data_IF_904277336856
#
_entry.id   IF_904277336856
#
_cell.length_a   1.000
_cell.length_b   1.000
_cell.length_c   1.000
_cell.angle_alpha   90.00
_cell.angle_beta   90.00
_cell.angle_gamma   90.00
#
_symmetry.space_group_name_H-M   'P 1'
#
loop_
_entity.id
_entity.type
_entity.pdbx_description
1 polymer ?
#
# COMPACT_ATOMS: atom_id res chain seq x y z
N UNK A 1 -12.61 18.38 19.55
CA UNK A 1 -12.37 17.06 19.73
C UNK A 1 -11.23 16.87 18.84
N UNK A 2 -10.83 17.30 17.73
CA UNK A 2 -9.45 16.95 16.80
C UNK A 2 -8.01 17.51 17.85
N UNK A 3 -8.46 18.77 18.60
CA UNK A 3 -7.29 19.45 19.08
C UNK A 3 -6.46 18.22 20.07
N UNK A 4 -7.56 17.67 20.75
CA UNK A 4 -7.77 16.66 22.65
C UNK A 4 -6.92 15.51 21.49
N UNK A 5 -7.39 14.84 20.63
CA UNK A 5 -6.72 13.79 20.03
C UNK A 5 -4.83 14.03 19.74
N UNK A 6 -5.20 15.05 18.87
CA UNK A 6 -3.90 15.72 18.54
C UNK A 6 -2.64 15.59 19.38
N UNK A 7 -2.84 16.34 20.73
CA UNK A 7 -2.18 16.41 21.68
C UNK A 7 -2.09 15.30 22.23
N UNK A 8 -2.78 14.26 22.21
CA UNK A 8 -2.72 12.68 22.97
C UNK A 8 -1.78 11.55 22.18
N UNK A 9 -1.93 12.31 21.15
CA UNK A 9 -1.00 11.35 19.54
C UNK A 9 0.19 12.25 20.33
N UNK A 10 0.11 13.06 20.12
CA UNK A 10 1.84 13.94 19.69
C UNK A 10 2.05 13.45 21.21
N UNK A 11 1.93 13.45 22.47
CA UNK A 11 2.29 13.34 23.57
C UNK A 11 3.16 11.63 23.56
N UNK A 12 1.87 10.79 22.63
CA UNK A 12 2.54 9.18 23.16
C UNK A 12 3.40 9.04 21.83
N UNK A 13 3.50 9.94 20.59
CA UNK A 13 4.79 9.88 19.69
C UNK A 13 5.87 10.28 20.20
N UNK A 14 6.02 10.91 21.36
CA UNK A 14 7.14 11.48 21.59
C UNK A 14 8.00 10.72 22.66
N UNK A 15 6.80 9.97 23.71
CA UNK A 15 7.30 9.66 24.46
C UNK A 15 8.24 7.83 23.76
N UNK A 16 7.92 7.15 22.55
CA UNK A 16 8.05 6.40 21.97
C UNK A 16 9.06 6.54 21.11
N UNK A 17 9.50 7.96 21.20
CA UNK A 17 10.54 8.29 19.87
C UNK A 17 11.69 8.77 20.60
N UNK A 18 13.01 8.52 20.19
CA UNK A 18 14.56 8.87 20.08
C UNK A 18 15.18 9.33 19.02
N UNK A 19 16.35 9.55 19.27
CA UNK A 19 17.37 10.33 18.09
C UNK A 19 16.48 11.26 17.30
N UNK A 20 17.32 11.39 15.74
CA UNK A 20 16.25 12.08 15.46
C UNK A 20 15.17 12.24 14.72
N UNK A 21 14.45 11.34 15.00
CA UNK A 21 12.87 11.25 14.71
C UNK A 21 12.29 11.90 16.02
N UNK A 22 12.82 12.19 17.27
CA UNK A 22 12.38 12.37 18.69
C UNK A 22 12.60 14.16 18.55
N UNK A 23 13.97 14.74 17.67
CA UNK A 23 14.20 15.98 17.28
C UNK A 23 13.05 16.30 16.63
N UNK A 24 12.73 16.26 15.17
CA UNK A 24 11.63 16.26 14.37
C UNK A 24 10.40 16.47 15.12
N UNK A 25 9.69 15.76 15.74
CA UNK A 25 8.71 15.75 16.78
C UNK A 25 8.30 16.75 17.55
N UNK A 26 9.66 17.54 18.45
CA UNK A 26 10.14 18.74 18.80
C UNK A 26 9.88 20.06 18.18
N UNK A 27 9.92 19.95 16.79
CA UNK A 27 9.44 20.69 15.90
C UNK A 27 8.24 21.44 15.51
N UNK A 28 8.54 22.85 15.15
CA UNK A 28 7.29 23.16 14.28
C UNK A 28 6.80 22.14 13.53
N UNK A 29 5.51 21.78 14.01
CA UNK A 29 4.64 20.49 12.81
C UNK A 29 3.54 21.30 12.68
N UNK A 30 3.13 22.72 12.36
CA UNK A 30 2.17 22.89 11.64
C UNK A 30 1.71 22.68 10.61
N UNK A 31 2.80 22.01 10.00
CA UNK A 31 2.47 21.41 8.58
C UNK A 31 1.62 20.29 8.71
N UNK A 32 2.13 19.46 9.60
CA UNK A 32 1.99 18.03 10.16
C UNK A 32 0.55 18.09 10.61
N UNK A 33 0.28 19.03 11.48
CA UNK A 33 -1.62 19.29 12.47
C UNK A 33 -2.08 19.52 11.21
N UNK A 34 -1.97 20.82 10.36
CA UNK A 34 -3.07 21.04 9.31
C UNK A 34 -3.33 19.86 8.36
N UNK A 35 -2.45 19.16 7.77
CA UNK A 35 -3.34 17.81 7.13
C UNK A 35 -3.55 17.22 8.17
N UNK A 36 -3.54 16.44 9.39
CA UNK A 36 -4.00 15.90 10.28
C UNK A 36 -5.74 16.38 10.32
N UNK A 37 -5.67 17.77 10.10
CA UNK A 37 -7.19 18.32 10.37
C UNK A 37 -7.78 17.79 9.81
N UNK A 38 -7.07 18.45 8.65
CA UNK A 38 -8.16 17.36 6.73
C UNK A 38 -8.20 16.05 7.00
N UNK A 39 -7.36 15.10 7.61
CA UNK A 39 -7.34 13.56 7.43
C UNK A 39 -8.32 12.80 8.14
N UNK A 40 -8.09 13.83 9.31
CA UNK A 40 -9.11 13.42 11.02
C UNK A 40 -10.98 12.84 10.21
N UNK A 41 -11.43 13.81 9.87
CA UNK A 41 -13.28 14.00 9.26
C UNK A 41 -13.13 12.24 8.78
N UNK A 42 -12.06 12.25 7.98
CA UNK A 42 -11.86 10.99 6.62
C UNK A 42 -11.69 9.82 7.46
N UNK A 43 -10.92 9.65 8.10
CA UNK A 43 -10.14 8.45 8.92
C UNK A 43 -11.27 7.82 10.09
N UNK A 44 -11.75 9.63 10.63
CA UNK A 44 -12.70 9.26 12.21
C UNK A 44 -12.03 8.85 13.18
N UNK A 45 -10.50 8.49 13.03
CA UNK A 45 -9.43 9.18 14.47
C UNK A 45 -8.36 8.76 13.96
N UNK A 46 -7.21 8.88 15.06
CA UNK A 46 -6.31 9.23 14.56
C UNK A 46 -5.11 8.14 15.14
N UNK A 47 -6.05 6.98 15.36
CA UNK A 47 -5.24 5.85 15.52
C UNK A 47 -4.66 5.31 14.49
N UNK A 48 -3.42 4.92 14.75
CA UNK A 48 -2.92 3.98 13.89
C UNK A 48 -1.64 4.59 12.96
N UNK A 49 -2.01 6.07 13.30
CA UNK A 49 -0.78 7.05 12.43
C UNK A 49 0.62 6.70 13.18
N UNK A 50 1.43 7.30 12.80
CA UNK A 50 2.77 7.13 13.38
C UNK A 50 3.31 8.55 12.49
N UNK A 51 3.64 10.04 13.82
CA UNK A 51 3.80 11.10 13.09
C UNK A 51 5.80 10.82 13.21
N UNK A 52 6.22 11.65 12.14
CA UNK A 52 7.82 10.97 11.61
C UNK A 52 7.93 10.15 11.53
N UNK A 53 7.57 9.23 10.73
CA UNK A 53 7.98 7.84 10.88
C UNK A 53 9.08 7.73 10.04
N UNK A 54 9.93 7.20 10.70
CA UNK A 54 11.43 6.33 10.05
C UNK A 54 11.61 5.15 9.76
N UNK A 55 12.44 4.85 8.60
CA UNK A 55 12.64 3.85 7.77
C UNK A 55 14.12 4.13 6.95
N UNK A 56 14.66 3.03 6.92
CA UNK A 56 15.66 2.90 6.11
C UNK A 56 15.23 3.09 4.48
N UNK A 57 15.95 3.90 3.91
CA UNK A 57 15.68 4.25 2.23
C UNK A 57 16.34 2.40 1.44
N UNK A 58 15.97 2.03 0.44
CA UNK A 58 16.83 1.06 -0.53
C UNK A 58 18.28 1.03 -0.59
N UNK A 59 18.21 2.58 -0.59
CA UNK A 59 20.03 3.02 -0.38
C UNK A 59 20.49 2.95 1.17
N UNK A 60 19.93 2.50 2.19
CA UNK A 60 20.67 2.31 3.12
C UNK A 60 20.54 3.95 3.96
N UNK A 61 19.58 4.74 3.53
CA UNK A 61 19.65 6.03 4.35
C UNK A 61 18.05 6.37 4.97
N UNK A 62 19.11 6.71 6.29
CA UNK A 62 17.03 7.28 7.21
C UNK A 62 16.30 8.36 5.95
N UNK A 63 15.19 7.93 5.82
CA UNK A 63 14.36 8.92 5.25
C UNK A 63 12.48 9.06 6.52
N UNK A 64 12.32 10.06 6.29
CA UNK A 64 11.59 10.39 7.63
C UNK A 64 10.31 11.02 6.45
N UNK A 65 8.61 10.55 6.94
CA UNK A 65 7.70 11.03 6.53
C UNK A 65 6.56 11.67 7.48
N UNK A 66 6.19 12.86 7.24
CA UNK A 66 5.31 13.67 8.12
C UNK A 66 4.33 12.45 8.58
N UNK A 67 3.27 11.68 8.11
CA UNK A 67 2.49 10.79 8.64
C UNK A 67 2.01 9.42 8.11
N UNK A 68 2.58 8.35 8.82
CA UNK A 68 2.34 7.30 8.15
C UNK A 68 1.37 6.50 8.53
N UNK A 69 0.46 5.50 7.88
CA UNK A 69 -0.89 4.96 8.33
C UNK A 69 -0.42 3.89 8.64
N UNK A 70 0.26 2.96 8.70
CA UNK A 70 0.50 1.59 8.94
C UNK A 70 -0.21 0.36 8.78
N UNK A 71 -1.19 0.42 9.11
CA UNK A 71 -2.44 -0.65 8.63
C UNK A 71 -2.62 -0.57 7.26
N UNK A 72 -3.21 0.69 6.66
CA UNK A 72 -3.55 1.17 5.14
C UNK A 72 -2.20 1.11 4.43
N UNK A 73 -1.10 1.40 4.92
CA UNK A 73 0.26 1.49 4.15
C UNK A 73 0.01 2.72 3.82
N UNK A 74 -0.18 3.62 3.96
CA UNK A 74 -0.32 5.16 3.31
C UNK A 74 0.58 6.22 3.73
N UNK A 75 1.82 6.95 3.46
CA UNK A 75 2.60 7.85 3.54
C UNK A 75 2.31 9.07 2.97
N UNK A 76 1.62 10.11 4.20
CA UNK A 76 0.95 10.97 4.01
C UNK A 76 2.29 11.95 3.80
N UNK A 77 2.40 13.19 3.49
CA UNK A 77 3.51 13.96 3.31
C UNK A 77 2.90 15.57 3.14
N UNK A 78 3.36 16.55 3.68
CA UNK A 78 2.98 17.90 3.42
C UNK A 78 4.04 18.80 2.46
N UNK A 79 3.75 18.73 1.53
CA UNK A 79 4.86 19.65 0.76
C UNK A 79 4.72 20.98 0.14
N UNK A 80 5.22 21.69 1.00
CA UNK A 80 5.55 23.35 0.77
C UNK A 80 5.85 23.98 -0.22
N UNK A 81 5.33 24.55 -1.12
CA UNK A 81 6.02 25.06 -2.15
C UNK A 81 6.94 26.25 -1.49
N UNK A 82 7.86 25.93 -1.34
CA UNK A 82 9.14 27.45 -0.73
C UNK A 82 8.65 28.12 -2.48
N UNK A 83 9.03 29.30 -2.40
CA UNK A 83 9.17 30.35 -3.48
C UNK A 83 10.31 30.09 -4.10
N UNK A 84 11.44 29.34 -3.39
CA UNK A 84 12.50 29.17 -3.42
C UNK A 84 12.72 27.44 -4.12
N UNK A 85 12.04 27.30 -4.39
CA UNK A 85 12.00 25.88 -5.99
C UNK A 85 13.43 26.00 -6.52
N UNK A 86 13.43 27.09 -6.98
CA UNK A 86 15.06 27.89 -7.69
C UNK A 86 16.05 27.40 -6.91
N UNK A 87 16.29 27.39 -5.76
CA UNK A 87 17.09 26.92 -4.36
C UNK A 87 17.63 25.63 -4.12
N UNK A 88 16.85 24.75 -4.82
CA UNK A 88 16.80 23.50 -4.40
C UNK A 88 17.81 22.94 -5.29
N UNK A 89 19.15 22.76 -3.96
CA UNK A 89 20.25 21.75 -4.60
C UNK A 89 19.98 20.91 -5.70
N UNK A 90 21.26 20.45 -6.48
CA UNK A 90 20.75 18.89 -7.53
C UNK A 90 20.54 17.88 -6.46
N UNK A 91 21.45 17.47 -5.71
CA UNK A 91 21.63 16.54 -4.62
C UNK A 91 20.16 16.37 -4.13
N UNK A 92 19.54 17.61 -3.10
CA UNK A 92 18.52 17.66 -2.74
C UNK A 92 17.46 17.33 -3.54
N UNK A 93 16.93 17.63 -4.87
CA UNK A 93 15.72 17.15 -6.19
C UNK A 93 16.04 15.73 -6.08
N UNK A 94 17.32 15.28 -6.60
CA UNK A 94 17.85 13.62 -6.55
C UNK A 94 17.06 13.20 -5.40
N UNK A 95 17.78 13.35 -4.01
CA UNK A 95 17.43 12.59 -2.93
C UNK A 95 16.20 12.19 -2.51
N UNK A 96 14.88 13.39 -3.05
CA UNK A 96 13.75 13.73 -2.77
C UNK A 96 13.45 12.65 -3.63
N UNK A 97 13.46 12.65 -4.95
CA UNK A 97 12.97 11.54 -6.03
C UNK A 97 13.33 10.51 -5.32
N UNK A 98 14.43 9.93 -4.90
CA UNK A 98 15.28 8.25 -4.30
C UNK A 98 14.16 8.23 -3.29
N UNK A 99 13.90 9.18 -2.27
CA UNK A 99 12.88 9.12 -0.96
C UNK A 99 11.40 8.51 -1.50
N UNK A 100 10.44 9.35 -2.55
CA UNK A 100 9.57 8.91 -3.12
C UNK A 100 9.88 7.39 -3.90
N UNK A 101 10.70 6.82 -4.37
CA UNK A 101 10.82 5.38 -4.98
C UNK A 101 10.86 4.32 -3.42
N UNK A 102 11.85 5.47 -2.51
CA UNK A 102 12.32 3.91 -1.65
C UNK A 102 10.64 3.48 -0.83
N UNK A 103 9.73 4.87 -0.45
CA UNK A 103 8.51 4.73 0.03
C UNK A 103 7.66 3.66 -0.97
N UNK A 104 7.61 4.08 -2.16
CA UNK A 104 7.40 3.12 -3.31
C UNK A 104 7.20 1.43 -3.62
N UNK A 105 9.19 1.42 -2.85
CA UNK A 105 9.58 -0.09 -2.77
C UNK A 105 9.06 -0.80 -1.73
N UNK A 106 9.25 0.48 -1.01
CA UNK A 106 8.49 -0.39 0.36
C UNK A 106 6.87 -0.58 0.90
N UNK A 107 6.19 -0.90 -0.26
CA UNK A 107 5.04 -1.00 -0.32
C UNK A 107 3.74 -0.05 0.31
N UNK A 108 4.72 1.12 0.31
CA UNK A 108 3.20 2.19 0.95
C UNK A 108 2.86 2.83 -0.65
N UNK A 109 1.50 3.46 -0.19
CA UNK A 109 0.95 4.53 -1.31
C UNK A 109 1.86 6.09 -0.68
N UNK A 110 2.26 6.62 -1.59
CA UNK A 110 2.44 7.96 -1.43
C UNK A 110 1.49 8.86 -1.82
N UNK A 111 1.20 9.77 -0.49
CA UNK A 111 0.09 10.38 -0.98
C UNK A 111 0.18 11.90 -0.10
N UNK A 112 1.00 12.77 -1.43
CA UNK A 112 1.59 14.30 -0.78
C UNK A 112 -0.03 15.16 -0.96
N UNK A 113 -0.07 16.02 -0.11
CA UNK A 113 -0.46 17.25 -0.35
C UNK A 113 0.16 18.63 -0.34
N UNK A 114 -0.36 19.09 -0.66
CA UNK A 114 0.28 20.60 -0.86
C UNK A 114 -0.46 21.67 0.13
N UNK A 115 0.53 22.38 0.93
CA UNK A 115 0.34 22.95 2.12
C UNK A 115 -1.04 23.96 1.17
N UNK A 116 -0.97 24.50 0.11
CA UNK A 116 -2.18 25.37 -0.74
C UNK A 116 -3.32 24.53 -0.61
N UNK A 117 -3.00 22.91 -0.82
CA UNK A 117 -4.40 22.15 -0.76
C UNK A 117 -5.15 22.24 0.43
N UNK A 118 -4.47 22.09 1.19
CA UNK A 118 -4.49 21.41 2.84
C UNK A 118 -5.14 22.80 3.56
N UNK A 119 -5.04 23.87 3.11
CA UNK A 119 -5.31 25.23 3.59
C UNK A 119 -6.70 25.69 2.95
N UNK A 120 -6.30 25.71 1.03
CA UNK A 120 -7.41 26.28 0.47
C UNK A 120 -8.77 25.44 -0.16
N UNK A 121 -8.37 24.16 -0.38
CA UNK A 121 -9.37 23.52 -0.50
C UNK A 121 -9.38 21.97 0.27
N UNK A 122 -9.39 22.24 1.66
CA UNK A 122 -9.93 20.81 2.55
C UNK A 122 -10.76 19.55 1.81
N UNK A 123 -11.86 20.22 1.48
CA UNK A 123 -12.79 19.41 0.91
C UNK A 123 -12.66 18.86 -0.19
N UNK A 124 -11.82 19.23 -0.82
CA UNK A 124 -10.88 18.53 -2.04
C UNK A 124 -9.94 17.16 -1.73
N UNK A 125 -9.40 17.66 -0.55
CA UNK A 125 -8.35 16.83 0.00
C UNK A 125 -8.53 15.57 0.55
N UNK A 126 -10.02 15.90 1.27
CA UNK A 126 -10.83 14.74 1.98
C UNK A 126 -11.30 13.68 0.91
N UNK A 127 -11.77 14.56 0.00
CA UNK A 127 -12.68 13.56 -1.39
C UNK A 127 -11.50 12.79 -1.84
N UNK A 128 -10.51 13.03 -2.21
CA UNK A 128 -9.43 12.56 -2.55
C UNK A 128 -8.73 11.11 -1.71
N UNK A 129 -8.99 11.57 -0.48
CA UNK A 129 -8.48 10.58 0.22
C UNK A 129 -9.62 9.54 0.47
N UNK A 130 -10.87 9.68 0.51
CA UNK A 130 -12.20 9.17 0.10
C UNK A 130 -12.06 8.23 -0.71
N UNK A 131 -11.47 8.63 -1.89
CA UNK A 131 -11.46 7.70 -2.91
C UNK A 131 -10.47 6.90 -2.72
N UNK A 132 -9.38 7.22 -2.17
CA UNK A 132 -8.07 6.20 -2.19
C UNK A 132 -8.50 5.01 -0.85
N UNK A 133 -9.18 5.65 -0.07
CA UNK A 133 -9.67 4.20 0.98
C UNK A 133 -10.67 3.34 0.36
N UNK A 134 -11.27 3.98 -0.35
CA UNK A 134 -12.56 3.08 -1.35
C UNK A 134 -11.74 2.13 -2.09
N UNK A 135 -10.74 2.70 -2.74
CA UNK A 135 -9.61 1.52 -3.84
C UNK A 135 -8.69 0.88 -2.70
N UNK A 136 -8.54 1.14 -1.62
CA UNK A 136 -7.60 0.06 -0.35
C UNK A 136 -8.48 -0.85 -0.37
N UNK A 137 -9.76 -0.15 0.50
CA UNK A 137 -10.54 -1.44 1.42
C UNK A 137 -11.12 -2.37 0.20
N UNK A 138 -11.39 -2.41 -0.48
CA UNK A 138 -11.80 -3.19 -1.83
C UNK A 138 -11.38 -4.74 -1.09
N UNK A 139 -12.33 -5.55 -0.55
CA UNK A 139 -12.21 -6.58 -0.21
C UNK A 139 -11.59 -7.87 -0.32
N UNK A 140 -11.01 -7.48 -1.49
CA UNK A 140 -10.42 -8.83 -2.36
C UNK A 140 -8.72 -9.25 -1.54
N UNK A 141 -8.03 -8.43 -0.71
CA UNK A 141 -7.01 -8.68 0.28
C UNK A 141 -7.43 -9.74 1.39
N UNK A 142 -8.75 -8.92 2.00
CA UNK A 142 -9.33 -10.31 3.07
C UNK A 142 -9.66 -11.74 2.27
N UNK A 143 -9.92 -11.22 1.51
CA UNK A 143 -10.72 -12.23 0.24
C UNK A 143 -9.77 -13.61 0.14
N UNK A 144 -8.43 -13.00 -0.37
CA UNK A 144 -7.08 -13.58 -0.59
C UNK A 144 -6.63 -14.24 0.85
N UNK A 145 -6.13 -13.52 1.70
CA UNK A 145 -6.56 -14.20 3.15
C UNK A 145 -7.47 -15.48 3.91
N UNK A 146 -8.76 -15.63 3.37
CA UNK A 146 -9.28 -16.44 3.27
C UNK A 146 -9.21 -18.02 2.70
N UNK A 147 -8.30 -17.97 1.55
CA UNK A 147 -8.04 -19.13 1.11
C UNK A 147 -6.85 -19.67 1.61
N UNK A 148 -7.22 -21.01 1.40
CA UNK A 148 -6.01 -22.30 1.84
C UNK A 148 -4.78 -21.67 1.22
N UNK A 149 -3.77 -21.98 2.29
CA UNK A 149 -2.34 -21.62 1.47
C UNK A 149 -2.04 -21.86 -0.04
N UNK A 150 -2.43 -23.65 -0.26
CA UNK A 150 -2.13 -23.68 -1.65
C UNK A 150 -2.65 -23.25 -2.80
N UNK A 151 -3.95 -22.64 -2.84
CA UNK A 151 -4.69 -21.93 -3.73
C UNK A 151 -4.09 -20.04 -3.57
N UNK A 152 -3.85 -19.96 -2.40
CA UNK A 152 -2.99 -18.88 -2.51
C UNK A 152 -1.82 -18.97 -3.44
N UNK A 153 -0.96 -19.89 -3.33
CA UNK A 153 0.44 -20.32 -3.76
C UNK A 153 0.49 -20.10 -5.44
N UNK A 154 -0.44 -21.05 -6.16
CA UNK A 154 -0.79 -21.39 -7.47
C UNK A 154 -1.02 -19.58 -7.65
N UNK A 155 -2.01 -18.96 -6.90
CA UNK A 155 -2.56 -17.68 -7.88
C UNK A 155 -1.64 -17.18 -7.78
N UNK A 156 -0.35 -16.62 -6.94
CA UNK A 156 0.88 -15.89 -6.92
C UNK A 156 1.92 -16.50 -7.95
N UNK A 157 1.48 -17.65 -8.10
CA UNK A 157 2.55 -17.90 -9.13
C UNK A 157 2.01 -17.72 -10.77
N UNK A 158 0.76 -18.45 -10.65
CA UNK A 158 0.06 -17.88 -11.99
C UNK A 158 0.21 -16.30 -12.44
N UNK A 159 -0.28 -15.69 -11.29
CA UNK A 159 -0.10 -14.10 -11.62
C UNK A 159 1.40 -13.77 -11.81
N UNK A 160 2.70 -13.65 -11.72
CA UNK A 160 3.98 -13.80 -11.85
C UNK A 160 4.55 -14.01 -13.14
N UNK A 161 3.72 -15.39 -13.65
CA UNK A 161 4.12 -16.18 -14.79
C UNK A 161 3.17 -15.11 -16.39
N UNK A 162 2.48 -14.65 -16.07
CA UNK A 162 1.51 -13.46 -16.79
C UNK A 162 1.44 -14.75 -17.91
N UNK A 163 1.54 -15.97 -17.88
CA UNK A 163 0.96 -16.68 -18.89
C UNK A 163 0.47 -17.94 -18.70
N UNK A 164 -0.37 -18.70 -19.40
CA UNK A 164 -1.13 -20.00 -19.10
C UNK A 164 0.13 -20.95 -18.24
N UNK A 165 -0.20 -21.36 -17.58
CA UNK A 165 0.64 -22.86 -16.70
C UNK A 165 0.11 -24.44 -16.81
N UNK A 166 0.88 -25.25 -16.75
CA UNK A 166 0.32 -26.21 -16.82
C UNK A 166 -0.31 -27.20 -15.06
N UNK A 167 -0.55 -28.43 -15.43
CA UNK A 167 -1.22 -29.21 -14.16
C UNK A 167 0.49 -29.69 -13.64
N UNK A 168 1.94 -29.75 -14.08
CA UNK A 168 2.73 -30.19 -13.82
C UNK A 168 3.80 -28.84 -13.37
N UNK A 169 3.54 -27.64 -13.81
CA UNK A 169 4.18 -26.51 -13.56
C UNK A 169 3.24 -26.03 -12.00
N UNK A 170 1.64 -26.19 -11.93
CA UNK A 170 1.53 -26.18 -10.75
C UNK A 170 2.02 -27.28 -9.57
N UNK A 171 2.35 -28.64 -10.28
CA UNK A 171 2.81 -29.08 -9.07
C UNK A 171 4.04 -28.95 -8.54
N UNK A 172 4.78 -28.67 -9.44
CA UNK A 172 5.93 -28.52 -9.45
C UNK A 172 6.25 -27.13 -7.43
N UNK A 173 5.57 -25.82 -8.17
CA UNK A 173 5.17 -24.73 -7.41
C UNK A 173 4.82 -25.50 -5.94
N UNK A 174 3.82 -26.24 -6.07
CA UNK A 174 3.34 -26.75 -4.26
C UNK A 174 4.35 -27.75 -3.92
N UNK A 175 4.74 -28.16 -4.89
CA UNK A 175 5.55 -29.47 -3.94
C UNK A 175 4.29 -30.69 -3.65
N UNK A 176 3.86 -30.45 -4.30
CA UNK A 176 2.76 -31.99 -4.19
C UNK A 176 2.13 -32.85 -5.49
N UNK A 177 1.58 -34.05 -5.02
CA UNK A 177 0.99 -34.94 -6.31
C UNK A 177 0.32 -34.48 -6.97
N UNK A 178 0.06 -34.83 -8.36
CA UNK A 178 -0.65 -34.78 -9.48
C UNK A 178 -2.33 -34.55 -9.09
N UNK A 179 -2.78 -35.48 -7.83
CA UNK A 179 -4.20 -35.97 -7.76
C UNK A 179 -4.51 -34.56 -6.89
N UNK A 180 -3.47 -34.21 -5.24
CA UNK A 180 -3.67 -33.19 -5.19
C UNK A 180 -3.44 -32.21 -5.37
N UNK A 181 -2.96 -31.86 -6.58
CA UNK A 181 -2.75 -30.30 -7.27
C UNK A 181 -4.01 -30.20 -8.23
N UNK A 182 -4.85 -31.78 -9.10
CA UNK A 182 -6.00 -31.53 -9.53
C UNK A 182 -6.49 -30.63 -8.77
N UNK A 183 -7.15 -31.34 -7.89
CA UNK A 183 -7.90 -30.62 -6.60
C UNK A 183 -7.79 -29.26 -6.30
N UNK A 184 -6.82 -28.96 -5.82
CA UNK A 184 -6.63 -27.72 -5.31
C UNK A 184 -7.30 -26.73 -6.96
N UNK A 185 -6.99 -26.92 -8.53
CA UNK A 185 -7.17 -26.05 -9.64
C UNK A 185 -8.39 -26.50 -9.57
N UNK A 186 -8.79 -27.46 -9.41
CA UNK A 186 -10.80 -27.44 -9.66
C UNK A 186 -10.97 -26.73 -8.56
N UNK A 187 -10.52 -26.09 -7.47
CA UNK A 187 -11.35 -25.48 -6.18
C UNK A 187 -11.30 -24.17 -6.74
N UNK A 188 -9.95 -23.84 -7.46
CA UNK A 188 -10.24 -22.07 -8.46
C UNK A 188 -10.20 -22.19 -9.02
N UNK A 189 -10.81 -23.11 -9.91
CA UNK A 189 -11.65 -23.17 -11.54
C UNK A 189 -13.28 -22.72 -11.09
N UNK A 190 -13.73 -23.69 -9.81
CA UNK A 190 -15.04 -23.26 -9.38
C UNK A 190 -14.95 -21.78 -8.80
N UNK A 191 -14.47 -21.64 -8.19
CA UNK A 191 -14.25 -20.16 -7.76
C UNK A 191 -14.18 -19.24 -8.55
N UNK A 192 -13.60 -19.44 -10.11
CA UNK A 192 -13.44 -18.35 -11.04
C UNK A 192 -12.32 -17.69 -11.12
N UNK A 193 -11.05 -18.12 -10.00
CA UNK A 193 -9.83 -17.21 -10.07
C UNK A 193 -8.72 -18.00 -11.41
N UNK A 194 -9.07 -19.06 -11.98
CA UNK A 194 -8.36 -19.54 -12.91
C UNK A 194 -9.45 -20.14 -14.14
N UNK A 195 -9.37 -19.82 -15.04
CA UNK A 195 -9.90 -20.90 -16.49
C UNK A 195 -8.70 -21.62 -17.13
N UNK A 196 -9.90 -22.14 -17.98
CA UNK A 196 -8.80 -23.18 -18.96
C UNK A 196 -8.77 -22.72 -20.00
N UNK A 197 -7.95 -22.67 -20.37
CA UNK A 197 -7.13 -22.48 -22.21
C UNK A 197 -6.74 -23.26 -22.89
N UNK A 198 -6.95 -23.89 -23.95
CA UNK A 198 -7.14 -24.62 -24.86
C UNK A 198 -7.91 -25.95 -24.51
N UNK A 199 -8.58 -26.69 -25.54
CA UNK A 199 -8.92 -27.87 -25.12
C UNK A 199 -9.75 -28.33 -26.77
N UNK A 200 -9.80 -29.58 -26.84
CA UNK A 200 -11.30 -30.29 -27.24
C UNK A 200 -12.14 -30.49 -26.03
N UNK A 201 -13.20 -31.52 -26.42
CA UNK A 201 -13.97 -31.90 -25.24
C UNK A 201 -13.76 -32.80 -24.84
N UNK A 202 -12.18 -33.12 -24.68
CA UNK A 202 -11.30 -34.42 -23.54
C UNK A 202 -10.10 -33.91 -23.42
N UNK A 203 -9.30 -32.83 -23.43
CA UNK A 203 -8.50 -32.34 -23.05
C UNK A 203 -8.38 -30.81 -22.79
N UNK A 204 -7.72 -30.75 -21.53
CA UNK A 204 -7.12 -29.21 -20.93
C UNK A 204 -5.73 -29.17 -21.21
N UNK A 205 -5.71 -27.84 -22.17
CA UNK A 205 -4.08 -27.85 -22.44
C UNK A 205 -3.62 -26.84 -21.72
N UNK A 206 -4.12 -25.92 -20.51
CA UNK A 206 -3.16 -25.23 -19.51
C UNK A 206 -4.32 -24.45 -18.38
N UNK A 207 -3.80 -23.58 -17.70
CA UNK A 207 -5.19 -22.72 -16.81
C UNK A 207 -4.28 -21.12 -17.46
N UNK A 208 -5.14 -20.59 -16.74
CA UNK A 208 -5.16 -19.29 -16.89
C UNK A 208 -5.31 -18.32 -15.74
N UNK A 209 -4.76 -17.28 -15.31
CA UNK A 209 -5.23 -16.65 -14.16
C UNK A 209 -6.40 -15.86 -14.42
N UNK A 210 -7.80 -15.19 -14.24
CA UNK A 210 -8.50 -13.82 -14.69
C UNK A 210 -8.68 -13.43 -13.67
N UNK A 211 -9.13 -12.23 -14.25
CA UNK A 211 -8.97 -11.17 -13.87
C UNK A 211 -9.49 -10.94 -12.26
N UNK A 212 -10.89 -11.53 -11.75
CA UNK A 212 -10.94 -12.07 -10.92
C UNK A 212 -9.88 -12.74 -9.84
N UNK A 213 -9.37 -13.82 -10.36
CA UNK A 213 -7.99 -14.37 -9.52
C UNK A 213 -7.08 -12.80 -9.61
N UNK A 214 -6.67 -12.08 -10.58
CA UNK A 214 -5.26 -11.63 -10.23
C UNK A 214 -5.93 -10.01 -9.44
N UNK A 215 -7.00 -9.51 -9.52
CA UNK A 215 -7.34 -8.66 -8.39
C UNK A 215 -7.60 -8.94 -6.73
N UNK A 216 -7.85 -10.54 -6.32
CA UNK A 216 -7.23 -10.85 -5.29
C UNK A 216 -5.36 -10.19 -4.53
N UNK A 217 -4.90 -10.45 -5.96
CA UNK A 217 -3.51 -9.71 -5.41
C UNK A 217 -3.09 -7.95 -5.92
N UNK A 218 -4.15 -7.44 -6.46
CA UNK A 218 -3.99 -6.05 -6.14
C UNK A 218 -4.52 -5.21 -5.47
N UNK A 219 -3.79 -4.42 -4.51
CA UNK A 219 -4.55 -3.46 -3.75
C UNK A 219 -5.44 -2.38 -4.20
N UNK A 220 -5.27 -2.39 -5.68
CA UNK A 220 -5.76 -1.28 -6.55
C UNK A 220 -5.91 -1.82 -8.03
N UNK A 221 -7.85 -1.88 -8.02
CA UNK A 221 -7.81 -2.15 -9.38
C UNK A 221 -7.46 -0.62 -9.97
N UNK A 222 -6.91 -0.80 -11.55
CA UNK A 222 -6.69 -0.06 -12.17
C UNK A 222 -8.14 -0.01 -13.27
#
# INVERSE_FOLDING_TARGET
>A
MFEKEFENLLKDQIRGASGQRLEMLQRDLTGTRKMLEVLYPVLGTLDGLILEYEMVSFSGVKIYGDVVHLDLRIWFEEENFLTHAELITRDRFTFERSRVRSVTISDYMYFPYSRDELEKKPEFCQRNLHELLARTTNSQYIELLKLPVYEREVLRCALLRDKAFLLADACEWLNVTKETCRKILRTLETKCYISLVGGGPLRCHGFIITPKGASLFHRFSI
#
